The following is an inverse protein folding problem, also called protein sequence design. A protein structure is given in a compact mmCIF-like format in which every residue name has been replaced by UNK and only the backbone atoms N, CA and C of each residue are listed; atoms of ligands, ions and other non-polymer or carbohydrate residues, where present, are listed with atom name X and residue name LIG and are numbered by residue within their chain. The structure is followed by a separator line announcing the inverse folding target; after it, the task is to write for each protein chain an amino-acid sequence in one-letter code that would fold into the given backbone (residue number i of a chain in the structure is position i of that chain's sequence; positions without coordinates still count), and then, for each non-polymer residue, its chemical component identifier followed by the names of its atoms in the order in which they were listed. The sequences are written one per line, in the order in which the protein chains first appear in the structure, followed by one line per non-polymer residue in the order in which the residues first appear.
data_IF_982578781434
#
_entry.id   IF_982578781434
#
_cell.length_a   1.000
_cell.length_b   1.000
_cell.length_c   1.000
_cell.angle_alpha   90.00
_cell.angle_beta   90.00
_cell.angle_gamma   90.00
#
_symmetry.space_group_name_H-M   'P 1'
#
loop_
_entity.id
_entity.type
_entity.pdbx_description
1 polymer ?
#
# COMPACT_ATOMS: atom_id res chain seq x y z
N UNK A 1 51.05 -28.11 29.30
CA UNK A 1 50.27 -26.99 28.46
C UNK A 1 49.23 -26.40 29.67
N UNK A 2 49.18 -26.04 30.56
CA UNK A 2 47.74 -25.63 31.33
C UNK A 2 47.34 -24.65 30.27
N UNK A 3 46.03 -24.54 30.63
CA UNK A 3 45.08 -23.78 30.08
C UNK A 3 44.31 -23.26 30.76
N UNK A 4 44.48 -21.54 30.61
CA UNK A 4 43.86 -20.45 31.54
C UNK A 4 42.53 -19.94 31.19
N UNK A 5 41.62 -20.80 31.75
CA UNK A 5 40.34 -20.85 31.64
C UNK A 5 39.98 -19.30 31.97
N UNK A 6 40.54 -18.73 32.89
CA UNK A 6 40.27 -17.10 33.21
C UNK A 6 40.56 -16.26 32.02
N UNK A 7 41.40 -16.66 31.30
CA UNK A 7 41.84 -15.95 30.22
C UNK A 7 40.74 -16.24 29.05
N UNK A 8 40.26 -17.31 28.53
CA UNK A 8 39.59 -18.05 27.64
C UNK A 8 38.13 -16.92 27.80
N UNK A 9 37.85 -17.56 29.15
CA UNK A 9 36.71 -16.46 29.55
C UNK A 9 36.19 -15.07 29.45
N UNK A 10 37.43 -14.25 29.73
CA UNK A 10 37.32 -12.77 29.40
C UNK A 10 37.47 -12.97 27.69
N UNK A 11 37.83 -13.39 27.42
CA UNK A 11 37.84 -13.43 25.49
C UNK A 11 36.43 -13.71 25.02
N UNK A 12 35.96 -14.82 26.00
CA UNK A 12 34.29 -15.06 25.51
C UNK A 12 33.73 -13.74 25.42
N UNK A 13 33.63 -13.71 26.83
CA UNK A 13 32.70 -12.65 27.41
C UNK A 13 33.11 -10.77 26.49
N UNK A 14 34.42 -10.59 25.79
CA UNK A 14 34.21 -9.60 25.04
C UNK A 14 33.72 -9.90 23.69
N UNK A 15 34.04 -11.11 23.37
CA UNK A 15 33.36 -11.12 21.88
C UNK A 15 31.61 -11.12 22.45
N UNK A 16 31.17 -12.08 23.38
CA UNK A 16 30.20 -11.59 23.44
C UNK A 16 29.50 -9.96 23.63
N UNK A 17 30.30 -9.37 24.12
CA UNK A 17 29.52 -7.85 24.75
C UNK A 17 29.59 -7.32 22.61
N UNK A 18 30.55 -7.66 22.12
CA UNK A 18 31.12 -7.04 21.27
C UNK A 18 29.44 -7.34 19.82
N UNK A 19 29.73 -9.03 20.22
CA UNK A 19 28.34 -9.20 19.38
C UNK A 19 26.86 -8.30 19.70
N UNK A 20 26.75 -8.37 21.24
CA UNK A 20 25.43 -8.00 21.53
C UNK A 20 25.40 -5.95 21.27
N UNK A 21 26.87 -5.14 21.59
CA UNK A 21 26.64 -4.36 20.67
C UNK A 21 26.30 -4.02 19.29
N UNK A 22 26.89 -5.09 18.61
CA UNK A 22 26.68 -5.15 16.89
C UNK A 22 24.56 -5.19 16.63
N UNK A 23 24.57 -6.36 17.70
CA UNK A 23 23.05 -6.63 17.24
C UNK A 23 22.22 -5.05 18.04
N UNK A 24 22.72 -4.52 18.98
CA UNK A 24 21.95 -3.12 19.12
C UNK A 24 22.28 -2.00 18.44
N UNK A 25 23.62 -2.06 17.30
CA UNK A 25 23.48 -1.43 16.54
C UNK A 25 22.70 -1.20 15.51
N UNK A 26 22.44 -2.27 15.03
CA UNK A 26 21.71 -2.76 14.05
C UNK A 26 20.22 -2.78 14.40
N UNK A 27 19.95 -2.81 15.60
CA UNK A 27 18.70 -1.96 15.77
C UNK A 27 18.20 -1.38 15.51
N UNK A 28 19.10 0.08 16.32
CA UNK A 28 19.07 1.41 16.41
C UNK A 28 19.32 1.81 15.03
N UNK A 29 20.04 1.22 14.23
CA UNK A 29 20.27 1.81 12.63
C UNK A 29 18.74 1.74 11.83
N UNK A 30 18.37 -0.15 12.52
CA UNK A 30 17.14 -0.33 11.55
C UNK A 30 15.96 0.75 12.18
N UNK A 31 15.63 1.33 13.50
CA UNK A 31 14.47 2.02 13.95
C UNK A 31 14.94 3.47 13.05
N UNK A 32 16.47 4.24 12.99
CA UNK A 32 16.40 5.51 12.46
C UNK A 32 16.31 5.41 11.05
N UNK A 33 16.29 4.36 10.46
CA UNK A 33 16.48 4.85 8.63
C UNK A 33 14.81 3.52 8.16
N UNK A 34 14.37 3.14 9.31
CA UNK A 34 13.07 2.03 8.18
C UNK A 34 12.49 2.20 7.80
N UNK A 35 12.12 3.76 7.14
CA UNK A 35 11.40 4.18 6.13
C UNK A 35 11.91 3.88 5.02
N UNK A 36 13.48 3.91 5.18
CA UNK A 36 14.57 3.30 3.49
C UNK A 36 14.17 1.29 3.39
N UNK A 37 13.50 1.22 4.53
CA UNK A 37 13.68 -0.62 4.38
C UNK A 37 12.14 -0.86 3.95
N UNK A 38 10.97 -0.26 4.64
CA UNK A 38 9.57 -0.20 4.67
C UNK A 38 9.08 0.55 3.17
N UNK A 39 9.65 1.89 3.25
CA UNK A 39 9.57 2.01 1.18
C UNK A 39 10.59 1.45 0.11
N UNK A 40 9.54 1.14 -0.76
CA UNK A 40 10.46 1.03 -1.94
C UNK A 40 10.86 1.90 -3.00
N UNK A 41 10.77 3.14 -3.33
CA UNK A 41 10.50 4.10 -4.07
C UNK A 41 11.05 4.42 -5.25
N UNK A 42 11.13 4.12 -6.51
CA UNK A 42 11.76 4.73 -7.67
C UNK A 42 11.77 6.07 -8.44
N UNK A 43 12.13 6.51 -7.89
CA UNK A 43 12.64 8.07 -8.10
C UNK A 43 12.73 8.24 -9.38
N UNK A 44 12.04 9.14 -9.81
CA UNK A 44 12.31 9.88 -11.36
C UNK A 44 12.42 11.62 -11.41
N UNK A 45 13.43 11.78 -12.19
CA UNK A 45 13.19 12.89 -12.57
C UNK A 45 11.95 14.22 -12.28
N UNK A 46 12.12 15.61 -12.31
CA UNK A 46 10.91 15.87 -12.10
C UNK A 46 10.91 16.51 -13.30
N UNK A 47 11.70 16.29 -14.82
CA UNK A 47 11.58 16.73 -15.99
C UNK A 47 11.05 15.26 -17.07
N UNK A 48 11.16 14.21 -16.40
CA UNK A 48 10.47 12.81 -17.09
C UNK A 48 9.03 12.94 -17.39
N UNK A 49 9.23 12.82 -18.77
CA UNK A 49 8.16 12.59 -19.43
C UNK A 49 7.22 10.54 -19.50
N UNK A 50 6.35 11.31 -19.30
CA UNK A 50 5.21 9.24 -19.41
C UNK A 50 4.93 9.53 -20.77
N UNK A 51 5.05 8.27 -20.71
CA UNK A 51 4.51 7.44 -22.64
C UNK A 51 3.29 6.75 -21.77
N UNK A 52 2.10 6.79 -22.38
CA UNK A 52 1.61 5.69 -22.69
C UNK A 52 0.47 5.27 -23.38
N UNK A 53 -0.31 4.50 -24.00
CA UNK A 53 -0.79 4.30 -25.44
C UNK A 53 -2.20 4.99 -25.08
N UNK A 54 -2.67 5.55 -23.69
CA UNK A 54 -4.09 5.70 -23.20
C UNK A 54 -3.80 7.33 -22.77
N UNK A 55 -4.72 8.48 -23.35
CA UNK A 55 -4.84 9.49 -22.97
C UNK A 55 -4.30 9.84 -21.40
N UNK A 56 -3.35 10.66 -20.93
CA UNK A 56 -4.14 10.80 -19.53
C UNK A 56 -3.63 12.34 -19.19
N UNK A 57 -3.64 12.10 -17.92
CA UNK A 57 -3.41 13.89 -17.63
C UNK A 57 -2.52 13.73 -16.00
N UNK A 58 -1.35 14.42 -16.26
CA UNK A 58 -0.38 14.85 -15.48
C UNK A 58 -0.67 15.60 -14.77
N UNK A 59 -0.91 15.58 -12.99
CA UNK A 59 -1.66 16.18 -11.74
C UNK A 59 -0.58 16.05 -10.80
N UNK A 60 -0.08 17.28 -10.07
CA UNK A 60 0.35 17.43 -8.87
C UNK A 60 -0.25 17.97 -8.04
N UNK A 61 -1.02 17.29 -7.21
CA UNK A 61 -1.66 17.02 -5.60
C UNK A 61 -0.97 17.86 -4.18
N UNK A 62 -0.97 19.00 -4.31
CA UNK A 62 -0.56 19.68 -3.23
C UNK A 62 -0.68 18.98 -1.47
N UNK A 63 0.05 18.41 -0.90
CA UNK A 63 -0.73 17.77 0.95
C UNK A 63 -0.03 18.35 1.73
N UNK A 64 1.10 19.79 1.50
CA UNK A 64 1.21 20.11 2.62
C UNK A 64 2.06 21.42 1.64
N UNK A 65 2.59 22.61 2.74
CA UNK A 65 3.71 23.52 2.08
C UNK A 65 4.54 23.25 1.40
N UNK A 66 4.85 23.47 -0.07
CA UNK A 66 6.19 22.75 -0.28
C UNK A 66 6.21 21.26 -0.93
N UNK A 67 5.24 20.13 -0.55
CA UNK A 67 5.14 19.52 -0.75
C UNK A 67 3.73 18.93 -1.63
N UNK A 68 4.02 18.11 -2.56
CA UNK A 68 3.29 17.84 -4.01
C UNK A 68 3.30 16.17 -3.77
N UNK A 69 2.19 15.33 -4.22
CA UNK A 69 2.23 14.47 -4.79
C UNK A 69 1.78 14.08 -6.27
N UNK A 70 2.60 13.79 -7.11
CA UNK A 70 2.49 13.46 -8.76
C UNK A 70 1.25 12.35 -8.65
N UNK A 71 0.46 12.10 -9.38
CA UNK A 71 -0.62 11.61 -10.01
C UNK A 71 -1.16 11.36 -11.35
N UNK A 72 -1.50 10.79 -12.35
CA UNK A 72 -1.98 10.68 -13.31
C UNK A 72 -3.48 10.04 -13.16
N UNK A 73 -3.83 11.22 -14.44
CA UNK A 73 -5.47 10.86 -14.22
C UNK A 73 -5.65 10.52 -15.71
N UNK A 74 -6.02 8.62 -15.88
CA UNK A 74 -6.59 8.24 -17.23
C UNK A 74 -8.31 8.58 -17.41
N UNK A 75 -8.66 9.34 -18.11
CA UNK A 75 -9.80 9.28 -18.71
C UNK A 75 -10.38 7.26 -19.47
N UNK A 76 -11.68 7.45 -19.00
CA UNK A 76 -12.59 6.39 -19.68
C UNK A 76 -12.37 6.42 -20.93
N UNK A 77 -12.76 5.29 -21.80
CA UNK A 77 -13.32 5.04 -22.88
C UNK A 77 -14.24 5.89 -23.37
N UNK A 78 -15.34 5.56 -22.46
CA UNK A 78 -16.68 6.33 -23.07
C UNK A 78 -17.30 7.12 -21.94
N UNK A 79 -18.63 7.41 -21.81
CA UNK A 79 -19.17 7.81 -20.77
C UNK A 79 -18.64 7.61 -19.11
N UNK A 80 -18.06 8.22 -18.83
CA UNK A 80 -17.58 8.03 -17.33
C UNK A 80 -18.56 7.48 -15.93
N UNK A 81 -18.56 6.06 -15.28
CA UNK A 81 -19.62 6.08 -14.36
C UNK A 81 -18.68 6.42 -13.04
N UNK A 82 -17.59 7.34 -12.77
CA UNK A 82 -16.90 7.38 -11.90
C UNK A 82 -15.51 7.52 -11.76
N UNK A 83 -14.71 7.40 -10.76
CA UNK A 83 -13.16 7.24 -10.92
C UNK A 83 -13.11 6.33 -9.58
N UNK A 84 -11.83 5.59 -9.92
CA UNK A 84 -11.35 5.11 -9.09
C UNK A 84 -10.09 5.50 -8.47
N UNK A 85 -9.91 5.68 -7.10
CA UNK A 85 -8.64 6.26 -6.55
C UNK A 85 -7.86 5.05 -6.11
N UNK A 86 -6.43 5.02 -7.03
CA UNK A 86 -5.80 3.79 -6.57
C UNK A 86 -4.85 4.20 -6.27
N UNK A 87 -4.29 3.43 -4.62
CA UNK A 87 -3.10 3.35 -3.72
C UNK A 87 -2.41 2.43 -4.67
N UNK A 88 -1.21 2.40 -5.03
CA UNK A 88 -0.26 1.52 -5.67
C UNK A 88 0.31 0.61 -4.65
N UNK A 89 1.25 -0.96 -4.85
CA UNK A 89 1.87 -1.29 -4.35
C UNK A 89 3.50 -0.61 -3.67
N UNK A 90 4.16 -1.04 -2.69
CA UNK A 90 5.19 -0.53 -2.47
C UNK A 90 6.53 -0.41 -3.49
N UNK A 91 6.16 -0.88 -4.82
CA UNK A 91 7.95 -0.89 -5.34
C UNK A 91 7.42 -0.20 -7.51
N UNK A 92 8.13 0.46 -7.37
CA UNK A 92 8.38 1.11 -8.67
C UNK A 92 7.67 2.76 -8.89
N UNK A 93 7.04 3.10 -9.72
CA UNK A 93 6.40 4.60 -10.10
C UNK A 93 5.25 4.58 -11.22
N UNK A 94 4.70 5.34 -11.23
CA UNK A 94 3.19 5.84 -11.91
C UNK A 94 3.98 5.24 -13.38
N UNK A 95 5.14 5.47 -13.61
CA UNK A 95 5.58 5.12 -15.05
C UNK A 95 5.20 3.79 -15.36
N UNK A 96 5.14 2.55 -14.14
CA UNK A 96 4.82 1.25 -14.19
C UNK A 96 2.99 0.92 -13.70
N UNK A 97 2.90 1.78 -13.16
CA UNK A 97 1.61 1.47 -12.73
C UNK A 97 0.72 1.95 -13.19
N UNK A 98 1.25 3.18 -13.87
CA UNK A 98 0.06 3.57 -15.39
C UNK A 98 -0.45 2.82 -16.41
N UNK A 99 0.50 1.38 -16.48
CA UNK A 99 0.09 0.90 -17.68
C UNK A 99 -0.76 -0.10 -17.63
N UNK A 100 -1.59 -0.28 -15.73
CA UNK A 100 -2.67 -1.12 -15.61
C UNK A 100 -3.78 -0.13 -15.78
N UNK A 101 -3.70 1.23 -16.54
CA UNK A 101 -4.99 2.27 -16.40
C UNK A 101 -6.19 1.10 -16.98
N UNK A 102 -6.26 0.70 -18.55
CA UNK A 102 -6.59 0.01 -19.15
C UNK A 102 -8.09 -1.20 -18.44
N UNK A 103 -7.65 -1.59 -17.78
CA UNK A 103 -8.48 -2.25 -16.93
C UNK A 103 -9.46 -1.92 -16.27
N UNK A 104 -9.36 -0.06 -16.01
CA UNK A 104 -10.19 0.20 -15.06
C UNK A 104 -11.10 0.95 -16.66
N UNK A 105 -10.55 1.75 -17.07
CA UNK A 105 -10.81 2.40 -18.56
C UNK A 105 -11.92 1.43 -19.40
N UNK A 106 -11.64 0.58 -19.56
CA UNK A 106 -12.13 -0.42 -20.49
C UNK A 106 -13.66 -0.80 -19.53
N UNK A 107 -13.93 -0.69 -18.51
CA UNK A 107 -15.23 -0.77 -17.56
C UNK A 107 -15.67 0.50 -17.36
N UNK A 108 -15.32 1.70 -17.79
CA UNK A 108 -16.27 2.84 -17.95
C UNK A 108 -15.92 3.49 -16.59
N UNK A 109 -14.63 3.58 -16.00
CA UNK A 109 -14.46 4.42 -15.17
C UNK A 109 -12.89 4.95 -15.46
N UNK A 110 -13.03 5.98 -15.11
CA UNK A 110 -11.50 7.18 -14.99
C UNK A 110 -10.40 6.53 -14.19
N UNK A 111 -9.32 6.15 -14.19
CA UNK A 111 -8.96 5.77 -12.90
C UNK A 111 -7.88 7.25 -12.61
N UNK A 112 -7.57 7.69 -11.55
CA UNK A 112 -6.29 8.24 -10.82
C UNK A 112 -5.17 7.62 -10.23
N UNK A 113 -3.99 7.48 -10.66
CA UNK A 113 -2.87 7.08 -9.86
C UNK A 113 -2.01 7.88 -8.94
N UNK A 114 -1.82 7.62 -7.75
CA UNK A 114 -1.30 8.65 -7.05
C UNK A 114 0.41 7.92 -6.84
N UNK A 115 1.53 8.76 -6.74
CA UNK A 115 2.71 8.36 -5.96
C UNK A 115 2.93 9.20 -4.66
N UNK A 116 3.55 8.33 -3.89
CA UNK A 116 3.59 8.41 -2.67
C UNK A 116 4.82 9.67 -2.26
N UNK A 117 5.17 9.98 -1.70
CA UNK A 117 6.20 11.33 -1.09
C UNK A 117 7.51 10.00 -1.53
N UNK A 118 8.55 10.50 -2.03
CA UNK A 118 9.46 9.80 -2.51
C UNK A 118 9.12 9.06 -3.91
N UNK A 119 8.32 8.79 -4.33
CA UNK A 119 7.88 7.84 -5.36
C UNK A 119 7.79 9.02 -6.79
N UNK A 120 8.14 7.97 -7.80
CA UNK A 120 8.14 9.07 -9.15
C UNK A 120 8.44 10.40 -8.78
N UNK A 121 7.61 11.14 -9.67
CA UNK A 121 8.28 12.85 -9.45
C UNK A 121 7.09 13.43 -8.18
N UNK A 122 7.05 12.36 -7.06
CA UNK A 122 6.46 13.38 -5.89
C UNK A 122 7.40 13.98 -5.12
N UNK A 123 7.30 14.59 -4.30
CA UNK A 123 7.91 15.92 -3.07
C UNK A 123 8.50 14.82 -2.24
N UNK A 124 9.59 15.33 -1.19
CA UNK A 124 9.65 14.70 0.36
C UNK A 124 9.72 13.08 -0.19
N UNK A 125 9.95 12.50 1.30
CA UNK A 125 9.88 11.20 1.69
C UNK A 125 8.99 11.30 3.19
N UNK A 126 8.35 9.94 3.22
CA UNK A 126 7.76 10.01 4.50
C UNK A 126 8.62 9.52 5.72
N UNK A 127 8.40 10.78 6.91
CA UNK A 127 8.94 11.01 8.42
C UNK A 127 8.24 10.02 9.16
N UNK A 128 6.84 10.15 9.14
CA UNK A 128 6.08 9.45 10.32
C UNK A 128 5.18 9.17 9.71
N UNK A 129 4.18 8.21 10.53
CA UNK A 129 2.72 7.92 9.40
C UNK A 129 1.96 8.11 9.54
N UNK A 130 2.00 9.84 10.32
CA UNK A 130 0.64 10.67 10.12
C UNK A 130 0.68 11.12 8.67
N UNK A 131 1.93 11.19 8.34
CA UNK A 131 1.83 11.63 6.77
C UNK A 131 1.42 10.94 5.87
N UNK A 132 1.39 9.78 5.72
CA UNK A 132 0.67 8.75 5.02
C UNK A 132 -1.12 9.05 5.05
N UNK A 133 -1.01 9.17 6.10
CA UNK A 133 -2.62 9.50 6.45
C UNK A 133 -3.38 11.14 6.08
N UNK A 134 -2.41 12.04 6.28
CA UNK A 134 -2.64 12.99 5.79
C UNK A 134 -2.44 13.24 4.03
N UNK A 135 -1.53 12.76 3.38
CA UNK A 135 -1.57 12.44 2.16
C UNK A 135 -2.79 11.93 1.55
N UNK A 136 -3.39 10.53 2.19
CA UNK A 136 -4.28 9.99 1.82
C UNK A 136 -5.84 10.61 1.68
N UNK A 137 -5.51 11.45 2.64
CA UNK A 137 -7.23 12.68 3.11
C UNK A 137 -7.00 13.41 1.87
N UNK A 138 -6.03 13.97 1.84
CA UNK A 138 -5.37 15.25 0.75
C UNK A 138 -5.71 14.51 -0.75
N UNK A 139 -5.25 13.52 -1.01
CA UNK A 139 -6.24 12.90 -2.33
C UNK A 139 -7.15 12.69 -2.44
N UNK A 140 -7.91 12.23 -1.40
CA UNK A 140 -8.90 12.16 -1.77
C UNK A 140 -9.86 13.28 -1.54
N UNK A 141 -9.58 14.21 -0.97
CA UNK A 141 -9.98 15.80 -0.98
C UNK A 141 -9.97 16.27 -2.50
N UNK A 142 -8.95 16.22 -3.37
CA UNK A 142 -8.45 16.21 -4.27
C UNK A 142 -9.34 15.80 -5.39
N UNK A 143 -9.66 14.29 -5.33
CA UNK A 143 -10.93 14.05 -6.22
C UNK A 143 -12.09 14.34 -5.76
N UNK A 144 -12.84 14.91 -4.70
CA UNK A 144 -13.77 15.14 -4.72
C UNK A 144 -13.88 16.69 -5.17
N UNK A 145 -13.05 17.43 -5.54
CA UNK A 145 -13.29 18.49 -6.26
C UNK A 145 -13.45 18.33 -7.45
N UNK A 146 -13.58 16.83 -8.39
CA UNK A 146 -14.23 16.81 -9.69
C UNK A 146 -14.79 15.41 -9.80
N UNK A 147 -15.33 15.14 -8.63
CA UNK A 147 -16.36 13.90 -8.76
C UNK A 147 -17.01 14.49 -7.43
N UNK A 148 -18.45 13.61 -7.94
CA UNK A 148 -19.03 13.04 -6.39
C UNK A 148 -18.71 12.20 -5.71
N UNK A 149 -19.07 12.14 -4.71
CA UNK A 149 -18.45 10.84 -3.54
C UNK A 149 -19.26 9.61 -3.98
N UNK A 150 -20.48 9.64 -4.40
CA UNK A 150 -20.69 8.47 -4.58
C UNK A 150 -20.46 7.74 -6.36
N UNK A 151 -19.41 8.08 -6.66
CA UNK A 151 -19.17 8.14 -8.04
C UNK A 151 -17.76 7.52 -7.69
N UNK A 152 -17.22 7.47 -6.74
CA UNK A 152 -15.61 7.41 -6.01
C UNK A 152 -15.74 5.89 -5.67
N UNK A 153 -14.78 5.48 -6.58
CA UNK A 153 -14.46 4.00 -6.07
C UNK A 153 -13.33 4.26 -5.45
N UNK A 154 -12.29 3.54 -3.79
CA UNK A 154 -11.23 3.70 -3.88
C UNK A 154 -10.63 2.07 -4.02
N UNK A 155 -9.43 1.78 -4.43
CA UNK A 155 -8.42 0.37 -4.50
C UNK A 155 -7.20 0.99 -4.12
N UNK A 156 -6.95 -0.36 -3.43
CA UNK A 156 -5.55 0.16 -2.51
C UNK A 156 -5.02 -1.70 -3.18
N UNK A 157 -3.73 -1.75 -3.54
CA UNK A 157 -2.66 -3.49 -3.42
C UNK A 157 -2.05 -2.86 -2.68
N UNK A 158 -1.24 -4.31 -1.95
CA UNK A 158 -0.28 -4.48 -0.91
C UNK A 158 -0.37 -3.27 0.18
N UNK A 159 0.93 -2.52 0.27
CA UNK A 159 1.18 -1.49 1.36
C UNK A 159 -0.42 -0.33 1.12
N UNK A 160 -0.76 -0.19 -0.64
CA UNK A 160 -1.69 0.57 -0.47
C UNK A 160 -2.79 0.15 -0.15
N UNK A 161 -2.85 -0.82 0.19
CA UNK A 161 -4.28 -1.22 0.56
C UNK A 161 -4.46 -0.67 2.23
N UNK A 162 -3.59 -0.04 2.98
CA UNK A 162 -3.74 0.62 4.39
C UNK A 162 -3.93 1.88 4.12
N UNK A 163 -3.25 2.42 3.12
CA UNK A 163 -3.79 3.96 2.35
C UNK A 163 -5.07 4.24 2.09
N UNK A 164 -6.02 3.25 1.53
CA UNK A 164 -6.53 3.12 0.82
C UNK A 164 -7.76 2.73 2.16
N UNK A 165 -8.04 2.15 2.82
CA UNK A 165 -8.44 1.33 3.81
C UNK A 165 -8.86 3.13 5.00
N UNK A 166 -7.51 3.41 5.48
CA UNK A 166 -7.93 4.83 5.76
C UNK A 166 -8.60 6.05 5.38
N UNK A 167 -8.76 6.25 3.92
CA UNK A 167 -8.82 7.19 3.76
C UNK A 167 -11.05 6.92 3.64
N UNK A 168 -10.95 5.61 3.32
CA UNK A 168 -12.19 5.05 3.21
C UNK A 168 -13.25 5.00 4.39
N UNK A 169 -12.08 4.81 5.66
CA UNK A 169 -12.80 5.18 7.36
C UNK A 169 -12.97 6.46 7.60
N UNK A 170 -12.93 7.49 6.85
CA UNK A 170 -12.68 9.17 7.39
C UNK A 170 -13.72 9.46 6.27
N UNK A 171 -14.24 8.65 4.78
CA UNK A 171 -15.19 9.26 3.95
C UNK A 171 -15.91 8.53 3.11
N UNK A 172 -17.09 8.51 2.54
CA UNK A 172 -18.45 7.96 2.56
C UNK A 172 -17.89 7.61 0.51
N UNK A 173 -16.83 7.13 -0.09
CA UNK A 173 -16.71 6.55 -1.20
C UNK A 173 -17.88 5.27 -1.45
N UNK A 174 -18.11 5.38 -2.75
CA UNK A 174 -19.41 4.02 -3.20
C UNK A 174 -18.60 3.16 -2.98
N UNK A 175 -17.63 2.50 -2.93
CA UNK A 175 -16.57 1.21 -2.74
C UNK A 175 -15.68 1.09 -2.24
N UNK A 176 -15.12 0.28 -1.60
CA UNK A 176 -13.21 0.25 -1.23
C UNK A 176 -12.98 -1.40 -1.44
N UNK A 177 -12.00 -1.31 -2.52
CA UNK A 177 -11.50 -2.37 -3.32
C UNK A 177 -9.98 -2.33 -2.86
N UNK A 178 -9.34 -3.73 -1.95
CA UNK A 178 -8.76 -4.08 -1.50
C UNK A 178 -7.61 -5.53 -1.92
N UNK A 179 -6.93 -5.36 -2.80
CA UNK A 179 -5.99 -6.58 -3.32
C UNK A 179 -4.62 -6.95 -2.68
N UNK A 180 -4.29 -7.79 -2.15
CA UNK A 180 -3.38 -8.67 -1.13
C UNK A 180 -3.79 -7.86 -0.11
N UNK A 181 -4.62 -7.65 0.78
CA UNK A 181 -4.49 -6.64 1.93
C UNK A 181 -3.69 -7.16 3.35
N UNK A 182 -3.24 -6.82 4.00
CA UNK A 182 -2.46 -7.08 5.35
C UNK A 182 -3.33 -6.31 6.45
N UNK A 183 -3.84 -7.57 7.50
CA UNK A 183 -3.80 -7.01 9.02
C UNK A 183 -3.51 -5.70 9.31
N UNK A 184 -2.25 -5.58 9.90
CA UNK A 184 -1.46 -4.36 9.86
C UNK A 184 -0.03 -4.22 9.39
N UNK A 185 0.55 -3.38 9.50
CA UNK A 185 1.63 -3.59 8.45
C UNK A 185 2.75 -3.53 9.46
N UNK A 186 2.93 -3.34 10.84
CA UNK A 186 4.00 -3.70 11.83
C UNK A 186 3.50 -5.21 12.10
N UNK A 187 2.58 -6.02 12.37
CA UNK A 187 2.21 -7.46 12.10
C UNK A 187 3.13 -8.05 11.76
N UNK A 188 2.64 -7.61 9.81
CA UNK A 188 3.38 -8.32 8.48
C UNK A 188 4.58 -7.89 8.76
N UNK A 189 5.59 -6.60 8.97
CA UNK A 189 6.48 -6.91 9.38
C UNK A 189 7.50 -7.72 10.07
N UNK A 190 7.02 -8.02 11.46
CA UNK A 190 7.60 -8.62 12.73
C UNK A 190 7.01 -9.91 12.55
N UNK A 191 6.77 -10.24 11.53
CA UNK A 191 6.47 -11.80 10.56
C UNK A 191 7.74 -12.47 9.56
N UNK A 192 7.90 -10.94 8.86
CA UNK A 192 8.75 -11.32 7.55
C UNK A 192 10.47 -11.60 8.07
N UNK A 193 10.68 -11.18 9.84
CA UNK A 193 12.23 -11.40 10.01
C UNK A 193 12.00 -11.04 11.69
N UNK A 194 12.94 -10.77 12.41
CA UNK A 194 13.35 -10.49 13.69
C UNK A 194 13.36 -9.29 14.12
N UNK A 195 12.61 -8.54 13.59
CA UNK A 195 12.42 -7.32 13.70
C UNK A 195 10.87 -7.43 14.85
N UNK A 196 10.81 -6.88 16.22
CA UNK A 196 10.27 -6.90 17.26
C UNK A 196 9.00 -5.97 16.83
N UNK A 197 7.59 -6.41 17.19
CA UNK A 197 7.04 -5.14 16.51
C UNK A 197 6.92 -3.74 17.26
N UNK A 198 7.39 -3.76 19.12
CA UNK A 198 7.54 -2.27 19.29
C UNK A 198 8.53 -1.71 18.84
N UNK A 199 9.27 -2.28 17.58
CA UNK A 199 10.47 -1.43 16.96
C UNK A 199 9.97 -0.67 15.65
N UNK A 200 8.87 -0.87 15.21
CA UNK A 200 8.31 -0.62 14.00
C UNK A 200 7.37 0.90 14.51
N UNK A 201 7.47 1.89 14.12
CA UNK A 201 7.09 2.77 14.58
C UNK A 201 5.78 3.28 13.08
N UNK A 202 5.86 2.42 12.39
CA UNK A 202 4.66 2.46 11.14
C UNK A 202 3.85 1.14 11.58
N UNK A 203 2.67 1.00 11.93
CA UNK A 203 1.54 0.59 12.31
C UNK A 203 0.76 -0.26 11.37
N UNK A 204 0.04 1.05 10.46
CA UNK A 204 -0.85 1.09 9.79
C UNK A 204 -1.58 0.18 9.84
N UNK A 205 -3.21 0.02 11.07
CA UNK A 205 -3.65 -0.77 11.07
C UNK A 205 -4.66 -0.76 10.61
N UNK A 206 -4.84 -1.36 9.85
CA UNK A 206 -6.11 -1.76 8.26
C UNK A 206 -7.23 -2.69 9.16
N UNK A 207 -6.93 -3.43 9.76
CA UNK A 207 -8.03 -3.90 10.89
C UNK A 207 -8.50 -3.28 11.52
N UNK A 208 -7.60 -1.81 12.64
CA UNK A 208 -8.78 -1.21 12.95
C UNK A 208 -9.90 -0.03 12.04
N UNK A 209 -9.14 0.67 10.95
CA UNK A 209 -9.86 1.77 10.11
C UNK A 209 -11.10 1.18 9.63
N UNK A 210 -11.15 -0.23 9.27
CA UNK A 210 -12.24 -1.19 8.82
C UNK A 210 -13.19 -0.89 9.63
N UNK A 211 -13.47 -0.80 10.62
CA UNK A 211 -14.39 -0.70 11.75
C UNK A 211 -15.16 0.73 11.78
N UNK A 212 -14.72 1.50 10.87
CA UNK A 212 -14.97 3.00 10.33
C UNK A 212 -15.67 2.98 9.67
N UNK A 213 -15.23 2.16 8.48
CA UNK A 213 -15.57 1.91 6.64
C UNK A 213 -16.84 1.49 6.52
N UNK A 214 -17.87 2.73 5.83
CA UNK A 214 -19.40 2.79 5.82
C UNK A 214 -19.44 1.96 4.45
N UNK A 215 -18.72 1.96 3.32
CA UNK A 215 -19.19 1.55 2.27
C UNK A 215 -18.83 0.04 2.03
N UNK A 216 -19.45 -0.88 1.03
CA UNK A 216 -19.13 -2.08 0.91
C UNK A 216 -17.67 -2.37 0.57
N UNK A 217 -17.12 -3.53 0.91
CA UNK A 217 -15.60 -3.87 0.83
C UNK A 217 -15.51 -5.21 0.37
N UNK A 218 -14.83 -4.74 -1.02
CA UNK A 218 -14.45 -6.03 -1.75
C UNK A 218 -12.62 -6.37 -1.57
N UNK A 219 -12.33 -7.89 -0.85
CA UNK A 219 -11.37 -8.03 -1.05
C UNK A 219 -10.97 -8.79 -2.14
N UNK A 220 -9.84 -8.91 -2.76
CA UNK A 220 -9.19 -9.87 -3.62
C UNK A 220 -7.89 -10.43 -3.17
N UNK A 221 -7.52 -11.53 -3.33
CA UNK A 221 -6.33 -11.71 -2.65
C UNK A 221 -6.08 -13.49 -2.91
N UNK A 222 -4.75 -13.22 -3.81
CA UNK A 222 -4.30 -14.43 -3.88
C UNK A 222 -3.90 -16.09 -3.39
N UNK A 223 -4.28 -17.21 -3.65
CA UNK A 223 -4.09 -18.14 -2.92
C UNK A 223 -2.43 -18.47 -2.41
N UNK A 224 -2.11 -18.22 -3.48
CA UNK A 224 -0.34 -18.63 -3.30
C UNK A 224 0.48 -17.61 -3.01
N UNK A 225 -0.21 -16.51 -2.51
CA UNK A 225 0.47 -15.18 -1.82
C UNK A 225 1.76 -15.32 -1.11
N UNK A 226 2.69 -15.15 -1.08
CA UNK A 226 3.53 -15.57 -0.65
C UNK A 226 4.47 -14.70 0.16
N UNK A 227 4.25 -13.34 0.04
CA UNK A 227 4.47 -12.03 0.36
C UNK A 227 3.72 -11.47 1.55
N UNK A 228 2.25 -11.69 1.60
CA UNK A 228 1.04 -11.09 2.31
C UNK A 228 0.19 -12.64 2.48
N UNK A 229 0.92 -13.48 3.26
CA UNK A 229 0.06 -14.62 3.43
C UNK A 229 -1.68 -14.44 3.32
N UNK A 230 -2.56 -14.99 2.78
CA UNK A 230 -4.09 -14.78 2.67
C UNK A 230 -4.90 -15.10 4.15
N UNK A 231 -4.57 -16.13 4.60
CA UNK A 231 -4.63 -16.66 5.69
C UNK A 231 -4.84 -15.80 7.04
N UNK A 232 -3.56 -15.21 7.36
CA UNK A 232 -2.67 -14.57 8.18
C UNK A 232 -3.71 -12.83 8.26
N UNK A 233 -3.95 -12.92 7.10
CA UNK A 233 -4.43 -11.26 6.75
C UNK A 233 -5.91 -11.11 6.11
N UNK A 234 -6.09 -11.19 5.20
CA UNK A 234 -7.18 -10.88 4.12
C UNK A 234 -8.41 -11.95 5.43
N UNK A 235 -7.76 -12.82 5.35
CA UNK A 235 -8.78 -14.12 6.08
C UNK A 235 -9.25 -13.76 7.78
N UNK A 236 -8.13 -12.99 8.46
CA UNK A 236 -8.49 -12.47 9.58
C UNK A 236 -8.91 -11.25 9.71
N UNK A 237 -8.99 -10.46 8.55
CA UNK A 237 -9.94 -9.22 8.34
C UNK A 237 -11.53 -9.45 8.10
N UNK A 238 -11.52 -10.82 7.66
CA UNK A 238 -12.88 -10.92 7.12
C UNK A 238 -13.25 -11.55 8.36
N UNK A 239 -12.99 -12.85 9.20
CA UNK A 239 -13.44 -13.08 9.63
C UNK A 239 -13.75 -11.87 10.99
N UNK A 240 -12.89 -11.11 11.18
CA UNK A 240 -12.96 -9.77 11.83
C UNK A 240 -13.97 -9.20 11.55
N UNK A 241 -14.42 -8.83 10.70
CA UNK A 241 -15.80 -8.05 9.65
C UNK A 241 -16.61 -8.94 8.78
N UNK A 242 -16.95 -9.81 9.16
CA UNK A 242 -17.70 -11.25 8.59
C UNK A 242 -19.02 -10.55 7.67
N UNK A 243 -19.76 -8.98 8.25
CA UNK A 243 -21.15 -8.92 7.16
C UNK A 243 -20.53 -7.21 6.48
N UNK A 244 -18.99 -7.08 6.74
CA UNK A 244 -18.79 -6.06 6.09
C UNK A 244 -18.22 -6.35 4.54
N UNK A 245 -17.40 -7.05 4.83
CA UNK A 245 -16.04 -7.74 3.64
C UNK A 245 -16.79 -8.84 2.75
N UNK A 246 -16.39 -8.31 1.72
CA UNK A 246 -16.85 -9.59 0.51
C UNK A 246 -15.53 -10.08 -0.36
N UNK A 247 -15.49 -11.71 0.60
CA UNK A 247 -13.42 -12.06 0.00
C UNK A 247 -13.37 -12.90 -1.11
N UNK A 248 -12.90 -12.59 -1.92
CA UNK A 248 -12.38 -13.58 -3.12
C UNK A 248 -10.89 -14.07 -3.15
N UNK A 249 -11.04 -15.21 -3.18
CA UNK A 249 -9.90 -15.78 -3.36
C UNK A 249 -9.62 -16.09 -4.74
N UNK A 250 -8.46 -15.83 -4.90
CA UNK A 250 -8.21 -15.76 -6.53
C UNK A 250 -7.49 -16.98 -6.53
N UNK A 251 -8.00 -18.03 -7.58
CA UNK A 251 -7.02 -19.50 -6.95
C UNK A 251 -5.84 -19.26 -7.98
N UNK A 252 -4.90 -20.26 -7.72
CA UNK A 252 -3.67 -19.92 -7.82
C UNK A 252 -2.63 -18.97 -8.17
N UNK A 253 -3.34 -17.89 -8.08
CA UNK A 253 -3.07 -16.63 -8.13
C UNK A 253 -1.39 -16.36 -6.89
N UNK A 254 -0.47 -15.38 -7.21
CA UNK A 254 0.73 -15.34 -6.27
C UNK A 254 0.19 -13.97 -5.93
N UNK A 255 0.49 -12.80 -5.19
CA UNK A 255 0.94 -11.53 -4.82
C UNK A 255 0.17 -10.65 -5.53
N UNK A 256 0.26 -10.54 -7.31
CA UNK A 256 -0.32 -9.75 -7.96
C UNK A 256 -1.50 -10.49 -8.76
N UNK A 257 -2.63 -10.04 -8.47
CA UNK A 257 -3.51 -10.92 -8.48
C UNK A 257 -4.30 -10.67 -10.06
N UNK A 258 -4.19 -9.40 -10.15
CA UNK A 258 -4.56 -8.79 -11.11
C UNK A 258 -3.95 -9.52 -12.90
N UNK A 259 -2.95 -10.37 -12.65
CA UNK A 259 -2.57 -10.93 -13.60
C UNK A 259 -3.14 -12.12 -14.26
N UNK A 260 -4.38 -12.46 -13.45
CA UNK A 260 -5.08 -13.69 -13.78
C UNK A 260 -6.37 -13.00 -14.30
N UNK A 261 -6.67 -14.37 -15.09
CA UNK A 261 -8.39 -14.33 -15.97
C UNK A 261 -9.52 -14.29 -15.09
N UNK A 262 -9.45 -14.54 -14.05
CA UNK A 262 -10.28 -15.07 -12.60
C UNK A 262 -10.28 -13.61 -11.61
N UNK A 263 -9.26 -12.85 -11.55
CA UNK A 263 -9.53 -11.66 -11.00
C UNK A 263 -9.94 -10.51 -12.17
N UNK A 264 -10.02 -10.45 -13.67
CA UNK A 264 -10.84 -9.66 -14.48
C UNK A 264 -12.47 -9.68 -13.93
N UNK A 265 -12.48 -11.08 -14.56
CA UNK A 265 -13.78 -11.42 -14.70
C UNK A 265 -14.69 -10.94 -13.18
N UNK A 266 -14.09 -11.29 -12.50
CA UNK A 266 -15.18 -10.64 -11.12
C UNK A 266 -14.71 -9.72 -10.74
N UNK A 267 -13.97 -8.45 -11.15
CA UNK A 267 -13.55 -7.61 -11.45
C UNK A 267 -14.38 -6.82 -12.02
N UNK A 268 -14.65 -7.03 -13.01
CA UNK A 268 -15.35 -6.66 -14.05
C UNK A 268 -17.35 -7.07 -13.83
N UNK A 269 -17.22 -7.71 -13.54
CA UNK A 269 -18.49 -8.35 -12.89
C UNK A 269 -18.92 -7.62 -11.55
N UNK A 270 -17.99 -7.04 -10.67
CA UNK A 270 -18.19 -6.09 -9.90
C UNK A 270 -18.64 -4.79 -9.95
N UNK A 271 -17.62 -3.92 -10.74
CA UNK A 271 -17.60 -2.78 -11.43
C UNK A 271 -18.95 -2.69 -12.10
N UNK A 272 -19.68 -3.66 -12.65
CA UNK A 272 -20.67 -3.16 -13.72
C UNK A 272 -21.86 -3.73 -12.59
N UNK A 273 -21.90 -3.68 -11.02
CA UNK A 273 -22.73 -3.50 -10.13
C UNK A 273 -23.09 -2.69 -9.77
N UNK A 274 -21.81 -1.86 -9.72
CA UNK A 274 -21.71 -0.42 -9.78
C UNK A 274 -21.47 0.98 -10.26
#
# INVERSE_FOLDING_TARGET
LKINFKKIGRRLLRILALFLLLVLFAYVFLYIKQERFFFNPKVLDKDYIYHFDQPFEEINIPVEEDVNLNALLFPSDSISKGVILYFHGNAGALHEWGERAYIYTENNYDVLFVDYRGYGKSDSFYEKEAEIYNDAQKVYDYVLTRYKEEDIIILGFSIGTGFATYAASKNTPKLLILEAPYYSWNDLISNMGPIPEWLIDYEIPSYKFLADVSCPIQVFHGSKDFIIDPDEHSKRLKDLYPHKINRSLIKGAGHSVHLTKQYYDELKELLNNY
#
